data_IF_448839262417
#
_entry.id   IF_448839262417
#
_cell.length_a   1.000
_cell.length_b   1.000
_cell.length_c   1.000
_cell.angle_alpha   90.00
_cell.angle_beta   90.00
_cell.angle_gamma   90.00
#
_symmetry.space_group_name_H-M   'P 1'
#
loop_
_entity.id
_entity.type
_entity.pdbx_description
1 polymer ?
#
# COMPACT_ATOMS: atom_id res chain seq x y z
N UNK A 1 -12.72 -3.60 -28.60
CA UNK A 1 -11.72 -4.19 -27.61
C UNK A 1 -11.72 -2.17 -26.83
N UNK A 2 -13.00 -2.11 -26.29
CA UNK A 2 -13.34 -0.75 -25.87
C UNK A 2 -13.93 -0.74 -23.91
N UNK A 3 -13.41 -1.91 -23.65
CA UNK A 3 -14.70 -1.87 -21.89
C UNK A 3 -13.32 -2.66 -20.84
N UNK A 4 -11.79 -2.99 -21.46
CA UNK A 4 -11.43 -2.90 -20.43
C UNK A 4 -10.45 -1.99 -19.51
N UNK A 5 -10.25 -0.54 -19.47
CA UNK A 5 -9.64 0.25 -19.60
C UNK A 5 -10.43 0.66 -17.89
N UNK A 6 -11.42 0.16 -17.51
CA UNK A 6 -12.33 1.31 -16.64
C UNK A 6 -11.88 0.72 -14.94
N UNK A 7 -11.68 -0.51 -15.32
CA UNK A 7 -11.14 -1.48 -13.77
C UNK A 7 -9.79 -0.96 -13.27
N UNK A 8 -8.87 -0.82 -13.90
CA UNK A 8 -7.35 -0.44 -13.84
C UNK A 8 -7.54 1.03 -12.93
N UNK A 9 -7.97 2.21 -13.50
CA UNK A 9 -8.55 3.48 -13.08
C UNK A 9 -8.70 3.48 -11.55
N UNK A 10 -9.64 2.77 -10.75
CA UNK A 10 -10.11 2.17 -9.93
C UNK A 10 -8.73 1.78 -8.24
N UNK A 11 -7.64 1.52 -8.91
CA UNK A 11 -6.85 1.02 -8.25
C UNK A 11 -5.80 1.88 -8.03
N UNK A 12 -5.35 2.91 -9.01
CA UNK A 12 -4.58 3.88 -9.00
C UNK A 12 -5.47 5.44 -7.94
N UNK A 13 -6.95 5.37 -8.04
CA UNK A 13 -7.27 6.20 -7.01
C UNK A 13 -7.40 5.83 -5.64
N UNK A 14 -6.93 4.37 -5.32
CA UNK A 14 -7.31 4.17 -4.00
C UNK A 14 -5.82 4.47 -3.22
N UNK A 15 -4.17 3.94 -4.19
CA UNK A 15 -3.08 4.89 -3.59
C UNK A 15 -3.35 5.89 -2.92
N UNK A 16 -3.70 6.59 -4.36
CA UNK A 16 -3.28 8.41 -4.12
C UNK A 16 -4.64 8.82 -2.78
N UNK A 17 -5.56 7.77 -2.64
CA UNK A 17 -6.98 8.17 -1.41
C UNK A 17 -6.31 8.23 -0.20
N UNK A 18 -4.74 7.20 -0.11
CA UNK A 18 -4.22 7.40 0.99
C UNK A 18 -3.50 8.52 1.61
N UNK A 19 -2.76 9.10 0.80
CA UNK A 19 -2.09 10.08 0.79
C UNK A 19 -2.94 11.93 0.39
N UNK A 20 -3.89 11.31 -0.03
CA UNK A 20 -4.69 12.60 -0.89
C UNK A 20 -5.27 13.33 0.57
N UNK A 21 -6.25 12.16 1.19
CA UNK A 21 -6.75 11.83 2.36
C UNK A 21 -6.72 12.23 3.74
N UNK A 22 -5.67 12.85 3.62
CA UNK A 22 -4.87 13.68 4.71
C UNK A 22 -4.57 14.90 4.46
N UNK A 23 -4.85 16.03 3.40
CA UNK A 23 -4.80 16.92 2.80
C UNK A 23 -5.82 18.20 2.41
N UNK A 24 -6.96 17.48 2.72
CA UNK A 24 -7.61 18.37 1.80
C UNK A 24 -9.24 18.91 2.68
N UNK A 25 -8.29 19.56 4.26
CA UNK A 25 -9.22 20.62 5.01
C UNK A 25 -9.05 22.24 4.26
N UNK A 26 -9.42 22.23 2.76
CA UNK A 26 -9.57 23.89 2.40
C UNK A 26 -11.22 23.79 2.59
N UNK A 27 -11.76 24.36 4.12
CA UNK A 27 -12.93 25.20 4.50
C UNK A 27 -13.52 25.83 3.11
N UNK A 28 -14.47 25.11 2.87
CA UNK A 28 -15.72 25.86 1.47
C UNK A 28 -15.48 27.33 1.88
N UNK A 29 -15.65 27.82 0.38
CA UNK A 29 -16.29 28.87 0.03
C UNK A 29 -16.56 28.81 -1.69
N UNK A 30 -18.64 27.86 -1.38
CA UNK A 30 -19.35 27.75 -2.48
C UNK A 30 -19.19 28.96 -3.66
N UNK A 31 -18.64 28.57 -4.73
CA UNK A 31 -18.50 29.52 -5.99
C UNK A 31 -19.72 28.74 -7.28
N UNK A 32 -20.59 29.59 -7.55
CA UNK A 32 -21.61 28.90 -8.51
C UNK A 32 -20.91 29.08 -9.97
N UNK A 33 -21.41 28.29 -10.86
CA UNK A 33 -21.05 28.37 -12.09
C UNK A 33 -22.20 29.07 -12.87
N UNK A 34 -21.06 29.64 -13.26
CA UNK A 34 -21.46 30.90 -14.24
C UNK A 34 -20.00 30.90 -15.76
N UNK A 35 -21.25 30.45 -17.04
CA UNK A 35 -20.67 30.69 -18.32
C UNK A 35 -19.88 31.10 -19.15
N UNK A 36 -19.58 30.73 -20.12
CA UNK A 36 -19.04 31.50 -21.20
C UNK A 36 -17.17 31.57 -21.30
N UNK A 37 -16.80 31.12 -22.44
CA UNK A 37 -15.73 31.27 -23.64
C UNK A 37 -15.05 32.89 -23.85
N UNK A 38 -13.88 32.73 -24.34
CA UNK A 38 -13.72 31.91 -25.53
C UNK A 38 -11.88 32.00 -25.66
N UNK A 39 -10.94 31.29 -26.52
CA UNK A 39 -9.84 30.60 -26.88
C UNK A 39 -9.54 32.29 -26.89
N UNK A 40 -7.63 31.94 -26.72
CA UNK A 40 -6.41 32.24 -27.30
C UNK A 40 -5.35 32.40 -26.30
N UNK A 41 -4.30 31.11 -26.85
CA UNK A 41 -3.28 32.02 -26.94
C UNK A 41 -2.35 31.20 -27.73
N UNK A 42 -1.76 31.24 -28.89
CA UNK A 42 -0.18 31.25 -29.45
C UNK A 42 0.61 29.79 -29.35
N UNK A 43 0.67 28.93 -30.13
CA UNK A 43 1.68 28.52 -30.95
C UNK A 43 3.13 29.67 -30.83
N UNK A 44 4.03 28.69 -30.03
CA UNK A 44 5.91 28.63 -30.25
C UNK A 44 6.56 28.08 -29.93
N UNK A 45 6.86 27.22 -31.57
CA UNK A 45 7.87 26.20 -31.53
C UNK A 45 9.13 26.58 -31.05
N UNK A 46 9.65 25.66 -30.98
CA UNK A 46 11.55 26.27 -30.25
C UNK A 46 11.95 25.17 -30.26
N UNK A 47 12.92 24.70 -31.53
CA UNK A 47 13.73 23.62 -31.59
C UNK A 47 14.72 23.86 -30.81
N UNK A 48 15.84 23.12 -30.12
CA UNK A 48 16.70 22.59 -29.88
C UNK A 48 17.48 21.48 -30.11
N UNK A 49 18.35 21.33 -30.76
CA UNK A 49 18.96 20.49 -31.10
C UNK A 49 20.67 20.15 -29.99
N UNK A 50 20.74 19.07 -29.93
CA UNK A 50 22.37 19.09 -29.27
C UNK A 50 22.75 17.42 -28.90
N UNK A 51 22.78 16.59 -30.11
CA UNK A 51 24.11 15.67 -30.14
C UNK A 51 25.22 15.54 -28.84
N UNK A 52 25.35 14.77 -28.98
CA UNK A 52 26.43 13.71 -29.06
C UNK A 52 28.13 13.54 -27.75
N UNK A 53 28.06 12.26 -27.10
CA UNK A 53 29.22 12.00 -27.05
C UNK A 53 29.35 10.76 -26.67
N UNK A 54 29.93 9.46 -27.09
CA UNK A 54 30.11 8.11 -26.78
C UNK A 54 31.41 7.63 -25.97
N UNK A 55 31.62 6.94 -24.77
CA UNK A 55 32.61 6.43 -24.23
C UNK A 55 32.13 4.92 -23.78
N UNK A 56 32.63 4.03 -24.56
CA UNK A 56 33.69 3.77 -24.67
C UNK A 56 34.15 3.03 -23.22
N UNK A 57 33.94 2.14 -22.87
CA UNK A 57 34.86 0.95 -21.76
C UNK A 57 34.63 -0.54 -21.75
N UNK A 58 34.16 -1.14 -22.18
CA UNK A 58 36.06 -2.12 -21.87
C UNK A 58 35.64 -3.78 -21.04
N UNK A 59 35.05 -4.62 -21.78
CA UNK A 59 35.59 -5.77 -21.45
C UNK A 59 36.51 -6.12 -20.52
N UNK A 60 35.56 -6.83 -18.97
CA UNK A 60 36.90 -8.17 -18.23
C UNK A 60 36.35 -9.47 -18.23
N UNK A 61 36.84 -10.31 -18.97
CA UNK A 61 36.28 -11.56 -18.78
C UNK A 61 36.77 -12.29 -17.23
N UNK A 62 36.00 -13.60 -17.45
CA UNK A 62 35.67 -14.93 -16.57
C UNK A 62 36.53 -15.22 -15.55
N UNK A 63 36.65 -15.86 -14.08
CA UNK A 63 37.35 -16.46 -13.59
C UNK A 63 36.27 -17.51 -12.45
N UNK A 64 36.91 -18.76 -12.40
CA UNK A 64 36.38 -20.02 -12.69
C UNK A 64 36.40 -20.53 -10.96
N UNK A 65 35.46 -21.70 -10.61
CA UNK A 65 35.83 -23.10 -9.68
C UNK A 65 36.09 -22.87 -8.60
N UNK A 66 35.40 -23.26 -7.18
CA UNK A 66 35.69 -24.43 -7.04
C UNK A 66 34.20 -25.24 -6.35
N UNK A 67 34.33 -26.75 -6.26
CA UNK A 67 33.50 -27.52 -5.42
C UNK A 67 33.27 -27.94 -3.81
N UNK A 68 32.12 -28.40 -3.60
CA UNK A 68 32.44 -29.69 -2.42
C UNK A 68 31.18 -29.49 -1.81
N UNK A 69 30.90 -30.73 -1.65
CA UNK A 69 30.36 -31.69 -1.52
C UNK A 69 29.82 -32.05 0.01
N UNK A 70 28.98 -32.93 -0.07
CA UNK A 70 28.65 -34.03 0.89
C UNK A 70 27.36 -33.73 1.86
N UNK A 71 26.37 -34.38 2.05
CA UNK A 71 25.90 -36.01 2.93
C UNK A 71 25.80 -35.46 4.34
N UNK A 72 24.59 -35.45 4.98
CA UNK A 72 24.51 -37.10 5.99
C UNK A 72 22.86 -35.91 6.18
N UNK A 73 21.90 -37.00 6.06
CA UNK A 73 21.57 -38.12 7.17
C UNK A 73 21.11 -38.14 8.33
N UNK A 74 19.80 -38.68 8.52
CA UNK A 74 19.37 -39.21 9.61
C UNK A 74 18.36 -38.92 10.50
N UNK A 75 17.13 -39.78 10.94
CA UNK A 75 16.50 -39.81 12.09
C UNK A 75 15.39 -39.07 12.09
N UNK A 76 13.79 -39.92 12.53
CA UNK A 76 13.75 -40.63 13.31
C UNK A 76 12.61 -39.55 14.45
N UNK A 77 11.59 -39.85 14.75
CA UNK A 77 10.95 -40.79 15.22
C UNK A 77 9.74 -40.18 16.05
N UNK A 78 8.60 -40.96 15.89
CA UNK A 78 7.51 -41.24 16.96
C UNK A 78 7.04 -40.02 17.44
N UNK A 79 5.53 -40.57 17.71
CA UNK A 79 4.66 -40.49 18.40
C UNK A 79 4.31 -38.86 19.75
N UNK A 80 2.97 -38.38 19.82
CA UNK A 80 2.03 -38.84 21.08
C UNK A 80 0.75 -37.80 20.48
N UNK A 81 -0.01 -39.61 21.25
CA UNK A 81 -1.02 -39.29 21.87
C UNK A 81 -1.65 -38.16 22.77
N UNK A 82 -2.95 -37.51 22.60
CA UNK A 82 -3.94 -37.51 23.86
C UNK A 82 -5.15 -36.52 23.34
N UNK A 83 -5.88 -37.01 23.45
CA UNK A 83 -7.59 -37.02 23.90
C UNK A 83 -7.53 -36.06 24.52
N UNK A 84 -8.41 -34.61 25.33
CA UNK A 84 -9.14 -34.23 26.47
C UNK A 84 -10.12 -33.47 25.74
N UNK A 85 -11.21 -34.14 25.96
CA UNK A 85 -12.87 -33.89 25.97
C UNK A 85 -12.73 -32.78 27.50
N UNK A 86 -13.17 -31.80 27.14
CA UNK A 86 -14.08 -30.44 28.21
C UNK A 86 -15.54 -30.41 27.52
N UNK A 87 -15.96 -31.21 27.96
CA UNK A 87 -17.53 -30.83 28.25
C UNK A 87 -17.88 -29.82 29.54
N UNK A 88 -18.25 -28.76 29.19
CA UNK A 88 -19.21 -27.87 30.15
C UNK A 88 -20.28 -27.08 29.90
N UNK A 89 -21.55 -28.05 29.59
CA UNK A 89 -22.92 -26.96 29.62
C UNK A 89 -23.08 -26.80 30.56
N UNK A 90 -23.61 -25.15 30.69
CA UNK A 90 -24.20 -24.20 31.70
C UNK A 90 -25.45 -23.36 30.66
N UNK A 91 -26.62 -23.92 31.11
CA UNK A 91 -27.85 -23.35 30.87
C UNK A 91 -27.34 -22.06 31.61
N UNK A 92 -28.09 -20.95 30.68
CA UNK A 92 -28.71 -19.49 31.60
C UNK A 92 -29.75 -19.13 30.87
N UNK A 93 -31.03 -18.70 31.22
CA UNK A 93 -32.18 -18.51 30.86
C UNK A 93 -32.61 -17.42 30.22
N UNK A 94 -33.60 -17.50 29.34
CA UNK A 94 -34.33 -16.39 28.87
C UNK A 94 -34.62 -15.10 29.83
N UNK A 95 -34.57 -14.07 29.43
CA UNK A 95 -35.26 -12.75 29.30
C UNK A 95 -35.67 -11.89 28.57
N UNK A 96 -36.60 -11.75 27.68
CA UNK A 96 -37.26 -10.85 27.15
C UNK A 96 -37.55 -9.68 28.27
N UNK A 97 -37.03 -8.29 27.56
CA UNK A 97 -37.90 -7.80 26.94
C UNK A 97 -37.88 -6.61 25.85
N UNK A 98 -38.28 -5.73 25.14
CA UNK A 98 -38.50 -4.55 24.07
C UNK A 98 -37.64 -4.27 23.35
N UNK A 99 -38.25 -4.05 22.02
CA UNK A 99 -38.50 -3.36 21.21
C UNK A 99 -37.85 -2.27 21.50
N UNK A 100 -37.34 -1.30 20.96
CA UNK A 100 -36.79 -0.17 21.18
C UNK A 100 -36.08 0.22 19.50
N UNK A 101 -37.01 0.90 18.83
CA UNK A 101 -36.90 1.60 17.37
C UNK A 101 -35.58 2.22 17.59
N UNK A 102 -34.46 2.43 17.39
CA UNK A 102 -33.51 3.06 17.87
C UNK A 102 -32.73 3.36 16.54
N UNK A 103 -33.39 3.76 15.66
CA UNK A 103 -32.74 4.29 14.12
C UNK A 103 -31.02 5.06 14.40
N UNK A 104 -30.17 3.75 14.92
CA UNK A 104 -28.82 4.38 15.25
C UNK A 104 -27.97 4.85 13.97
N UNK A 105 -28.62 6.14 13.43
CA UNK A 105 -27.44 6.67 12.75
C UNK A 105 -26.13 5.89 12.70
N UNK A 106 -25.26 5.15 12.08
CA UNK A 106 -24.34 4.32 12.07
C UNK A 106 -22.91 5.94 11.61
N UNK A 107 -22.87 6.51 11.94
CA UNK A 107 -22.35 7.70 12.27
C UNK A 107 -20.78 7.33 12.62
N UNK A 108 -20.22 6.44 11.41
CA UNK A 108 -18.81 5.71 11.96
C UNK A 108 -17.64 7.24 12.74
N UNK A 109 -17.50 6.80 13.98
CA UNK A 109 -17.01 7.80 14.14
C UNK A 109 -15.41 8.33 13.72
N UNK A 110 -15.29 9.13 13.35
CA UNK A 110 -13.90 9.21 12.50
C UNK A 110 -12.52 9.82 14.14
N UNK A 111 -12.16 9.11 14.27
CA UNK A 111 -10.70 8.88 15.21
C UNK A 111 -9.85 9.60 14.98
N UNK A 112 -9.34 10.87 15.42
CA UNK A 112 -8.47 11.86 15.21
C UNK A 112 -7.44 11.39 16.28
N UNK A 113 -6.12 11.23 15.93
CA UNK A 113 -4.78 10.47 16.51
C UNK A 113 -3.98 12.13 16.40
N UNK A 114 -3.45 11.77 16.90
CA UNK A 114 -2.29 12.81 17.45
C UNK A 114 -2.29 13.61 18.59
N UNK A 115 -1.04 14.82 19.22
CA UNK A 115 -0.77 15.13 19.69
C UNK A 115 -0.59 17.01 19.75
N UNK A 116 -0.83 17.33 18.63
CA UNK A 116 -0.62 18.55 18.24
C UNK A 116 0.30 19.29 18.18
N UNK A 117 1.44 18.63 17.90
CA UNK A 117 2.88 19.29 18.33
C UNK A 117 3.71 18.55 17.86
N UNK A 118 5.07 18.38 18.21
CA UNK A 118 6.08 17.78 18.03
C UNK A 118 6.09 15.81 18.13
N UNK A 119 6.83 15.47 17.42
CA UNK A 119 7.23 13.63 17.71
C UNK A 119 8.19 13.49 18.68
N UNK A 120 8.04 12.67 19.32
CA UNK A 120 9.35 12.46 20.27
C UNK A 120 9.78 11.19 19.83
N UNK A 121 11.06 10.86 20.39
CA UNK A 121 11.72 9.82 19.19
C UNK A 121 11.72 8.67 18.85
N UNK A 122 10.68 8.03 19.86
CA UNK A 122 9.97 7.19 19.05
C UNK A 122 8.91 6.48 18.37
N UNK A 123 8.14 8.40 18.05
CA UNK A 123 7.47 8.19 17.36
C UNK A 123 7.93 8.51 16.04
N UNK A 124 9.00 9.16 16.34
CA UNK A 124 10.12 9.45 14.80
C UNK A 124 10.90 8.48 14.23
N UNK A 125 11.27 7.45 15.52
CA UNK A 125 11.93 6.10 14.56
C UNK A 125 10.87 5.69 14.15
N UNK A 126 9.67 5.29 14.70
CA UNK A 126 8.43 4.69 14.39
C UNK A 126 8.36 5.16 13.04
N UNK A 127 7.93 6.17 12.46
CA UNK A 127 7.78 6.85 11.12
C UNK A 127 8.77 6.45 10.21
N UNK A 128 9.58 6.77 10.70
CA UNK A 128 11.01 6.94 9.79
C UNK A 128 11.06 5.31 9.10
N UNK A 129 10.95 4.26 10.10
CA UNK A 129 11.24 2.95 9.53
C UNK A 129 9.75 2.69 8.83
N UNK A 130 8.62 3.05 9.08
CA UNK A 130 7.67 2.88 8.29
C UNK A 130 7.60 3.42 6.95
N UNK A 131 7.89 4.49 6.49
CA UNK A 131 8.41 5.60 5.43
C UNK A 131 9.51 4.91 4.86
N UNK A 132 10.68 4.76 5.34
CA UNK A 132 11.31 3.77 4.57
C UNK A 132 10.96 2.42 4.16
N UNK A 133 10.56 1.62 4.81
CA UNK A 133 10.48 0.13 4.44
C UNK A 133 8.86 0.22 3.45
N UNK A 134 8.02 1.29 2.88
CA UNK A 134 7.33 2.09 2.26
C UNK A 134 7.95 2.56 0.79
N UNK A 135 8.88 3.27 1.08
CA UNK A 135 9.52 3.67 -0.37
C UNK A 135 9.57 3.15 -1.60
N UNK A 136 10.14 1.79 -1.63
CA UNK A 136 10.58 1.16 -2.67
C UNK A 136 9.22 1.11 -2.94
N UNK A 137 8.45 0.59 -2.66
CA UNK A 137 6.97 0.17 -3.60
C UNK A 137 5.92 1.37 -4.16
N UNK A 138 6.00 2.59 -2.76
CA UNK A 138 5.92 3.82 -4.17
C UNK A 138 6.52 4.20 -5.25
N UNK A 139 8.05 4.17 -5.28
CA UNK A 139 8.66 3.86 -6.56
C UNK A 139 8.09 3.08 -7.50
N UNK A 140 8.19 2.07 -7.50
CA UNK A 140 7.49 0.87 -8.27
C UNK A 140 6.22 1.22 -8.97
N UNK A 141 5.27 2.06 -7.99
CA UNK A 141 3.55 2.07 -8.30
C UNK A 141 4.38 3.50 -9.48
N UNK A 142 5.40 4.50 -8.65
CA UNK A 142 5.23 5.50 -9.97
C UNK A 142 5.70 4.99 -10.94
N UNK A 143 6.48 4.08 -11.41
CA UNK A 143 7.28 3.65 -12.61
C UNK A 143 5.81 2.56 -13.14
N UNK A 144 5.03 2.13 -12.63
CA UNK A 144 3.67 1.27 -13.34
C UNK A 144 2.73 2.72 -13.91
N UNK A 145 2.69 3.26 -13.03
CA UNK A 145 2.29 4.68 -13.80
C UNK A 145 2.46 5.76 -15.00
N UNK A 146 3.92 5.54 -14.97
CA UNK A 146 4.19 5.85 -16.35
C UNK A 146 4.35 4.90 -17.49
N UNK A 147 4.91 3.65 -17.02
CA UNK A 147 4.20 2.81 -17.44
C UNK A 147 2.77 2.40 -18.26
N UNK A 148 1.64 2.92 -17.86
CA UNK A 148 0.23 2.69 -18.09
C UNK A 148 0.01 4.36 -19.43
N UNK A 149 0.69 5.57 -18.68
CA UNK A 149 0.81 6.30 -19.52
C UNK A 149 1.39 6.11 -21.04
N UNK A 150 2.30 5.32 -21.03
CA UNK A 150 3.20 5.12 -22.31
C UNK A 150 2.91 3.38 -23.35
N UNK A 151 2.35 2.38 -22.60
CA UNK A 151 2.13 1.40 -22.73
C UNK A 151 0.85 1.62 -23.60
N UNK A 152 0.71 2.05 -24.84
CA UNK A 152 -0.20 2.23 -25.64
C UNK A 152 -0.65 0.66 -26.58
N UNK A 153 -0.35 -0.22 -26.37
CA UNK A 153 0.01 -1.56 -27.24
C UNK A 153 0.37 -2.56 -26.71
N UNK A 154 1.25 -2.74 -25.29
CA UNK A 154 1.84 -3.82 -24.99
C UNK A 154 1.05 -4.75 -23.72
N UNK A 155 -0.45 -5.34 -23.59
CA UNK A 155 -1.01 -5.45 -22.64
C UNK A 155 -0.15 -6.91 -21.52
N UNK A 156 0.89 -7.34 -22.35
CA UNK A 156 1.75 -8.39 -21.50
C UNK A 156 3.11 -7.70 -20.89
N UNK A 157 3.48 -6.33 -21.49
CA UNK A 157 4.41 -5.42 -20.66
C UNK A 157 3.64 -5.18 -19.20
N UNK A 158 2.47 -4.46 -19.93
CA UNK A 158 1.67 -3.76 -18.53
C UNK A 158 1.34 -5.02 -17.58
N UNK A 159 1.13 -6.16 -18.05
CA UNK A 159 0.59 -7.55 -16.35
C UNK A 159 2.64 -7.39 -15.87
N UNK A 160 3.32 -7.54 -16.91
CA UNK A 160 4.54 -7.94 -16.21
C UNK A 160 5.05 -6.88 -15.29
N UNK A 161 4.59 -5.52 -15.41
CA UNK A 161 5.25 -4.25 -14.88
C UNK A 161 4.26 -4.62 -13.74
N UNK A 162 2.75 -4.80 -13.36
CA UNK A 162 2.13 -5.21 -12.42
C UNK A 162 2.01 -5.90 -11.79
N UNK A 163 2.56 -7.17 -12.50
CA UNK A 163 2.89 -7.99 -11.38
C UNK A 163 4.20 -8.34 -10.52
N UNK A 164 5.81 -7.41 -11.12
CA UNK A 164 6.21 -7.05 -10.58
C UNK A 164 6.34 -6.03 -9.68
N UNK A 165 5.51 -4.73 -9.40
CA UNK A 165 5.02 -4.19 -8.60
C UNK A 165 4.89 -4.52 -7.57
N UNK A 166 3.28 -5.41 -7.62
CA UNK A 166 2.85 -6.13 -6.65
C UNK A 166 3.40 -7.17 -6.32
N UNK A 167 4.33 -7.96 -6.28
CA UNK A 167 5.06 -8.46 -5.57
C UNK A 167 6.37 -7.95 -4.92
N UNK A 168 6.88 -7.06 -5.61
CA UNK A 168 7.60 -5.99 -4.93
C UNK A 168 7.31 -5.14 -3.62
N UNK A 169 5.82 -4.55 -3.96
CA UNK A 169 4.82 -3.82 -2.43
C UNK A 169 4.06 -4.96 -1.63
N UNK A 170 4.24 -6.18 -1.61
CA UNK A 170 3.79 -7.36 -0.73
C UNK A 170 4.82 -7.63 -0.19
N UNK A 171 6.32 -8.30 -0.43
CA UNK A 171 7.39 -7.82 -0.11
C UNK A 171 7.71 -6.90 0.73
N UNK A 172 7.75 -5.58 0.56
CA UNK A 172 7.98 -4.16 1.23
C UNK A 172 6.97 -4.50 2.56
N UNK A 173 5.68 -4.24 2.31
CA UNK A 173 5.01 -4.36 3.06
C UNK A 173 5.25 -5.15 4.47
N UNK A 174 5.29 -6.79 3.97
CA UNK A 174 5.83 -7.58 4.71
C UNK A 174 7.20 -7.33 5.81
N UNK A 175 8.06 -7.10 5.13
CA UNK A 175 9.22 -6.43 5.80
C UNK A 175 9.19 -5.13 6.50
N UNK A 176 8.16 -4.44 5.54
CA UNK A 176 8.18 -3.38 6.77
C UNK A 176 7.77 -3.17 8.30
N UNK A 177 6.27 -4.66 8.13
CA UNK A 177 5.71 -4.87 9.17
C UNK A 177 6.43 -5.32 10.26
N UNK A 178 7.59 -6.84 10.01
CA UNK A 178 8.27 -7.58 10.64
C UNK A 178 9.65 -6.11 11.15
N UNK A 179 10.05 -4.99 10.63
CA UNK A 179 10.53 -4.22 10.98
C UNK A 179 10.48 -3.30 11.97
N UNK A 180 8.66 -3.11 11.77
CA UNK A 180 8.11 -2.27 12.63
C UNK A 180 7.70 -3.03 14.07
N UNK A 181 7.58 -4.55 14.00
CA UNK A 181 7.71 -5.01 15.78
C UNK A 181 8.89 -4.82 16.44
N UNK A 182 9.88 -4.48 15.67
CA UNK A 182 11.13 -4.00 16.62
C UNK A 182 11.29 -2.86 17.25
N UNK A 183 10.28 -1.82 16.66
CA UNK A 183 10.76 -0.47 17.31
C UNK A 183 9.65 0.17 18.22
N UNK A 184 9.45 0.72 19.03
CA UNK A 184 8.63 1.54 19.95
C UNK A 184 7.72 1.90 19.47
N UNK A 185 6.72 1.69 19.70
CA UNK A 185 5.05 2.29 19.50
C UNK A 185 5.08 3.80 19.40
N UNK A 186 4.61 4.39 18.66
CA UNK A 186 4.42 5.76 19.02
C UNK A 186 3.72 6.61 20.01
N UNK A 187 3.93 7.64 20.83
CA UNK A 187 3.66 7.83 22.21
C UNK A 187 2.61 8.86 22.23
N UNK A 188 2.41 9.42 21.03
CA UNK A 188 1.12 10.06 21.17
C UNK A 188 -0.05 9.84 21.03
N UNK A 189 -1.52 10.80 21.06
CA UNK A 189 -2.95 10.13 21.67
C UNK A 189 -3.00 9.02 20.38
N UNK A 190 -3.66 8.07 20.63
CA UNK A 190 -3.94 6.86 19.74
C UNK A 190 -2.82 6.65 18.90
N UNK A 191 -1.38 6.30 19.37
CA UNK A 191 -0.11 6.07 18.49
C UNK A 191 -0.24 4.55 18.52
N UNK A 192 -0.34 3.82 19.63
CA UNK A 192 -0.56 2.75 19.41
C UNK A 192 -1.44 1.60 18.74
N UNK A 193 -2.76 2.85 18.71
CA UNK A 193 -3.91 1.60 17.95
C UNK A 193 -3.57 2.10 16.61
N UNK A 194 -2.96 3.38 16.08
CA UNK A 194 -2.39 3.36 14.79
C UNK A 194 -1.32 2.43 14.08
N UNK A 195 -0.47 2.58 14.97
CA UNK A 195 0.84 1.27 15.00
C UNK A 195 0.31 -0.16 15.27
N UNK A 196 -0.77 -0.33 15.56
CA UNK A 196 -1.33 -2.27 15.70
C UNK A 196 -1.85 -2.21 14.77
N UNK A 197 -3.11 -1.00 14.17
CA UNK A 197 -3.73 -1.43 12.85
C UNK A 197 -2.91 -1.40 11.85
N UNK A 198 -1.96 -0.28 11.57
CA UNK A 198 -0.84 -0.69 10.21
C UNK A 198 -0.17 -1.79 10.12
N UNK A 199 0.37 -2.20 11.55
CA UNK A 199 1.20 -3.08 11.21
C UNK A 199 0.66 -4.47 10.86
N UNK A 200 -0.60 -4.70 11.44
CA UNK A 200 -1.75 -5.44 11.08
C UNK A 200 -2.00 -5.83 9.62
N UNK A 201 -2.48 -4.63 9.14
CA UNK A 201 -3.14 -4.56 7.48
C UNK A 201 -1.56 -4.63 6.76
N UNK A 202 -0.23 -4.61 7.29
CA UNK A 202 0.85 -4.50 6.21
C UNK A 202 1.17 -6.59 6.16
N UNK A 203 0.75 -6.74 7.33
CA UNK A 203 0.94 -8.18 7.88
C UNK A 203 -0.25 -8.99 7.17
N UNK A 204 -1.33 -8.28 6.70
CA UNK A 204 -2.27 -9.38 5.83
C UNK A 204 -2.47 -8.84 4.41
N UNK A 205 -2.02 -7.58 4.00
CA UNK A 205 -1.95 -7.48 2.53
C UNK A 205 -0.38 -7.46 2.11
N UNK A 206 0.29 -7.83 2.90
CA UNK A 206 1.36 -8.37 2.16
C UNK A 206 2.08 -9.41 1.73
N UNK A 207 1.68 -10.44 2.16
CA UNK A 207 1.45 -12.10 1.37
C UNK A 207 0.04 -11.83 0.25
N UNK A 208 -0.87 -11.35 0.62
CA UNK A 208 -2.35 -10.86 -0.54
C UNK A 208 -1.19 -10.12 -1.47
N UNK A 209 -0.78 -9.17 -1.91
CA UNK A 209 -0.09 -8.80 -2.57
C UNK A 209 0.83 -9.33 -3.48
N UNK A 210 1.96 -9.75 -3.14
CA UNK A 210 3.15 -11.12 -3.23
C UNK A 210 2.50 -11.97 -3.93
N UNK A 211 1.16 -12.83 -3.33
CA UNK A 211 0.61 -14.15 -4.14
C UNK A 211 0.38 -13.28 -5.40
N UNK A 212 -0.88 -12.32 -5.49
CA UNK A 212 -1.46 -11.52 -6.07
C UNK A 212 -0.49 -10.96 -7.69
N UNK A 213 1.05 -10.83 -7.43
CA UNK A 213 1.63 -9.98 -8.22
C UNK A 213 2.21 -11.76 -8.98
N UNK A 214 2.28 -12.94 -7.96
CA UNK A 214 2.82 -14.07 -8.56
C UNK A 214 1.99 -14.41 -9.54
N UNK A 215 0.39 -14.22 -8.99
CA UNK A 215 -0.26 -15.24 -10.33
C UNK A 215 -0.62 -14.19 -11.53
N UNK A 216 -0.29 -13.04 -11.45
CA UNK A 216 -0.58 -11.88 -12.75
C UNK A 216 0.80 -12.32 -13.27
N UNK A 217 1.79 -13.07 -12.90
CA UNK A 217 3.10 -12.88 -13.26
C UNK A 217 3.43 -14.40 -14.62
N UNK A 218 2.11 -15.29 -14.60
CA UNK A 218 1.57 -16.50 -14.68
C UNK A 218 0.67 -16.55 -15.84
N UNK A 219 -0.27 -15.39 -15.75
CA UNK A 219 -1.12 -15.54 -16.04
C UNK A 219 -1.19 -14.67 -17.57
N UNK A 220 -1.92 -15.25 -18.50
CA UNK A 220 -2.47 -14.20 -19.88
C UNK A 220 -3.22 -12.89 -19.70
N UNK A 221 -2.91 -12.00 -20.32
CA UNK A 221 -3.08 -10.90 -20.49
C UNK A 221 -4.43 -10.80 -20.67
N UNK A 222 -5.11 -11.82 -21.62
CA UNK A 222 -6.64 -12.12 -22.01
C UNK A 222 -7.55 -13.03 -20.62
N UNK A 223 -7.06 -13.99 -19.45
CA UNK A 223 -7.48 -14.37 -18.60
C UNK A 223 -8.19 -13.73 -17.90
N UNK A 224 -9.57 -13.74 -17.84
CA UNK A 224 -10.94 -13.29 -17.20
C UNK A 224 -10.34 -13.65 -15.75
N UNK A 225 -9.74 -14.69 -14.94
CA UNK A 225 -9.51 -15.14 -13.83
C UNK A 225 -8.45 -14.10 -13.10
N UNK A 226 -7.54 -13.90 -13.86
CA UNK A 226 -6.43 -12.85 -13.32
C UNK A 226 -7.13 -11.61 -13.00
N UNK A 227 -7.94 -11.19 -14.15
CA UNK A 227 -8.54 -9.46 -13.68
C UNK A 227 -9.98 -9.76 -12.53
N UNK A 228 -10.39 -11.04 -12.44
CA UNK A 228 -11.56 -11.50 -10.86
C UNK A 228 -10.45 -11.21 -10.24
N UNK A 229 -9.18 -12.00 -9.90
CA UNK A 229 -8.85 -11.79 -8.86
C UNK A 229 -8.33 -10.37 -8.45
N UNK A 230 -7.92 -9.44 -8.99
CA UNK A 230 -8.23 -8.38 -8.87
C UNK A 230 -9.06 -7.18 -8.69
N UNK A 231 -10.32 -7.73 -8.61
CA UNK A 231 -11.14 -6.96 -8.65
C UNK A 231 -11.53 -7.83 -7.13
N UNK A 232 -11.44 -8.98 -6.74
CA UNK A 232 -11.23 -9.81 -5.01
C UNK A 232 -10.74 -8.71 -4.29
N UNK A 233 -8.97 -8.58 -4.62
CA UNK A 233 -8.18 -7.96 -3.95
C UNK A 233 -8.58 -7.05 -3.29
N UNK A 234 -9.58 -5.78 -4.52
CA UNK A 234 -10.07 -4.77 -4.15
C UNK A 234 -11.21 -4.88 -3.03
N UNK A 235 -12.12 -6.16 -2.89
CA UNK A 235 -12.97 -6.34 -1.87
C UNK A 235 -12.27 -6.24 -0.34
N UNK A 236 -11.15 -7.34 -0.81
CA UNK A 236 -10.37 -7.47 0.69
C UNK A 236 -9.94 -6.11 1.13
N UNK A 237 -9.63 -5.15 0.55
CA UNK A 237 -8.92 -3.97 1.05
C UNK A 237 -9.93 -2.80 2.18
N UNK A 238 -10.92 -3.64 2.72
CA UNK A 238 -11.67 -2.91 3.39
C UNK A 238 -10.72 -2.67 4.20
N UNK A 239 -9.95 -3.90 4.88
CA UNK A 239 -8.66 -3.19 6.18
C UNK A 239 -8.02 -2.08 6.21
N UNK A 240 -7.70 -1.59 4.91
CA UNK A 240 -7.05 -0.28 4.50
C UNK A 240 -7.84 0.60 5.13
N UNK A 241 -9.48 0.81 4.29
CA UNK A 241 -10.49 1.24 4.43
C UNK A 241 -10.41 1.79 6.01
N UNK A 242 -10.44 0.75 6.95
CA UNK A 242 -10.52 0.91 8.48
C UNK A 242 -9.22 1.82 8.49
N UNK A 243 -8.12 1.65 8.00
CA UNK A 243 -6.81 2.86 7.87
C UNK A 243 -7.48 3.74 7.56
N UNK A 244 -7.78 3.96 6.86
CA UNK A 244 -8.25 5.71 6.53
C UNK A 244 -9.43 6.35 7.56
N UNK A 245 -10.09 5.85 8.36
CA UNK A 245 -10.79 6.05 9.20
C UNK A 245 -10.05 6.72 10.48
N UNK A 246 -8.54 6.38 10.35
CA UNK A 246 -7.51 7.51 11.71
C UNK A 246 -7.28 8.97 10.82
N UNK A 247 -7.60 9.75 11.11
CA UNK A 247 -7.10 10.92 10.64
C UNK A 247 -6.08 11.35 11.50
N UNK A 248 -4.90 11.84 11.09
CA UNK A 248 -3.43 11.95 11.73
C UNK A 248 -4.18 13.74 11.97
N UNK A 249 -3.58 14.11 13.15
CA UNK A 249 -3.78 15.46 13.42
C UNK A 249 -2.98 16.38 12.70
N UNK A 250 -3.46 17.90 11.98
CA UNK A 250 -2.07 18.59 11.17
C UNK A 250 -0.68 18.64 11.68
N UNK A 251 -0.36 19.12 12.97
CA UNK A 251 0.53 19.44 13.37
C UNK A 251 1.57 17.76 13.61
N UNK A 252 1.04 16.35 14.12
CA UNK A 252 1.42 15.48 13.63
C UNK A 252 1.95 14.95 12.31
N UNK A 253 0.80 15.62 11.32
CA UNK A 253 1.09 15.28 10.03
C UNK A 253 2.61 16.38 9.56
N UNK A 254 2.83 17.33 9.46
CA UNK A 254 3.31 18.17 9.57
C UNK A 254 5.34 17.83 10.21
N UNK A 255 4.68 17.16 11.46
CA UNK A 255 6.16 16.58 11.85
C UNK A 255 6.68 15.29 11.05
N UNK A 256 5.62 14.75 10.60
CA UNK A 256 6.14 13.46 10.03
C UNK A 256 6.56 13.80 8.85
N UNK A 257 5.99 14.69 8.13
CA UNK A 257 6.31 15.50 6.83
C UNK A 257 7.95 15.78 6.80
N UNK A 258 8.48 16.15 8.38
CA UNK A 258 9.56 16.49 8.32
C UNK A 258 10.51 15.64 8.48
N UNK A 259 10.32 14.36 8.63
CA UNK A 259 11.35 13.12 8.58
C UNK A 259 11.48 12.78 7.51
N UNK A 260 13.02 12.99 7.17
CA UNK A 260 13.86 12.61 5.86
C UNK A 260 13.28 11.38 4.87
N UNK A 261 13.24 10.09 5.63
CA UNK A 261 12.75 9.29 4.68
C UNK A 261 11.17 9.85 3.91
N UNK A 262 10.17 10.13 4.89
CA UNK A 262 9.02 10.77 4.53
C UNK A 262 8.51 11.34 3.14
N UNK A 263 9.67 12.44 3.68
CA UNK A 263 10.04 13.86 2.19
C UNK A 263 9.39 13.23 1.38
N UNK A 264 10.16 12.11 0.68
CA UNK A 264 10.04 11.26 -0.89
C UNK A 264 8.53 10.81 -1.11
N UNK A 265 8.01 9.90 -0.12
CA UNK A 265 6.61 9.83 -0.03
C UNK A 265 5.34 10.96 -0.55
N UNK A 266 5.51 12.14 0.54
CA UNK A 266 4.92 13.14 0.43
C UNK A 266 4.94 14.09 -1.18
N UNK A 267 6.31 14.21 -1.28
CA UNK A 267 6.84 14.79 -2.61
C UNK A 267 6.13 14.18 -3.68
N UNK A 268 5.83 13.07 -4.07
CA UNK A 268 6.03 12.31 -5.14
C UNK A 268 3.99 12.23 -5.47
N UNK A 269 3.87 13.02 -4.60
CA UNK A 269 1.71 12.86 -4.83
C UNK A 269 1.73 14.17 -5.11
N UNK A 270 2.58 15.00 -5.20
CA UNK A 270 2.54 17.01 -5.72
C UNK A 270 2.70 16.63 -6.74
#
# INVERSE_FOLDING_TARGET
MKRTTTALSAFAAGAALLLAGCGSDTAGTAASPSASQPANITTSAASSTQDSTSADSTSQEPSSSEDTSSSEDTSSSEDTSSSEDTSSSEDTSSSEPATDDSSTADTSATTTVGSGGDLDEASVTWFDTYCSGVSPALTDVKNLSGTMQGSGSDPKKLLQTLSKTFTSMGSAFTKTAKDLDGVPVPTFNGGDTLATSVTKAMNEFGPKFSKLGATLAKADPNDPKALAQLQDLGKDMKGLQELSRFKVDAGTLAAIKEIPSCKSLFSAGS
#
